data_IF_192079966455
#
_entry.id   IF_192079966455
#
_cell.length_a   1.000
_cell.length_b   1.000
_cell.length_c   1.000
_cell.angle_alpha   90.00
_cell.angle_beta   90.00
_cell.angle_gamma   90.00
#
_symmetry.space_group_name_H-M   'P 1'
#
loop_
_entity.id
_entity.type
_entity.pdbx_description
1 polymer ?
#
# COMPACT_ATOMS: atom_id res chain seq x y z
N UNK A 1 5.84 5.73 -25.01
CA UNK A 1 5.04 5.39 -23.67
C UNK A 1 4.81 3.56 -24.13
N UNK A 2 4.09 3.13 -23.14
CA UNK A 2 3.48 1.63 -23.32
C UNK A 2 2.12 1.08 -23.66
N UNK A 3 1.70 0.63 -24.62
CA UNK A 3 0.52 0.01 -24.89
C UNK A 3 -0.07 -0.58 -23.81
N UNK A 4 -1.45 -0.37 -23.86
CA UNK A 4 -1.90 -1.21 -22.34
C UNK A 4 -2.08 -2.78 -22.49
N UNK A 5 -1.97 -3.14 -23.04
CA UNK A 5 -1.59 -4.90 -23.32
C UNK A 5 -0.14 -4.85 -22.90
N UNK A 6 0.82 -4.44 -22.98
CA UNK A 6 2.32 -4.13 -21.98
C UNK A 6 1.83 -3.23 -20.77
N UNK A 7 1.33 -2.80 -20.37
CA UNK A 7 0.91 -1.94 -18.93
C UNK A 7 0.56 -3.21 -18.22
N UNK A 8 -0.51 -4.32 -18.77
CA UNK A 8 -1.18 -5.14 -18.33
C UNK A 8 -0.57 -6.03 -17.93
N UNK A 9 0.56 -6.23 -18.82
CA UNK A 9 1.94 -7.65 -18.20
C UNK A 9 2.75 -7.49 -17.57
N UNK A 10 3.06 -6.22 -17.21
CA UNK A 10 3.53 -5.68 -16.86
C UNK A 10 3.17 -5.20 -15.50
N UNK A 11 2.20 -5.02 -15.12
CA UNK A 11 1.65 -4.40 -14.02
C UNK A 11 1.17 -5.51 -13.11
N UNK A 12 0.17 -6.37 -13.77
CA UNK A 12 -0.33 -8.00 -13.23
C UNK A 12 -1.95 -7.29 -13.22
N UNK A 13 -1.92 -6.39 -13.85
CA UNK A 13 -3.53 -6.01 -13.61
C UNK A 13 -4.73 -6.44 -14.58
N UNK A 14 -5.91 -7.31 -13.99
CA UNK A 14 -7.04 -7.83 -14.61
C UNK A 14 -7.37 -6.71 -15.67
N UNK A 15 -7.68 -7.48 -16.43
CA UNK A 15 -8.35 -6.86 -17.80
C UNK A 15 -9.68 -5.77 -17.26
N UNK A 16 -10.71 -6.33 -16.19
CA UNK A 16 -11.61 -5.38 -16.00
C UNK A 16 -10.96 -4.36 -14.76
N UNK A 17 -9.71 -4.14 -14.62
CA UNK A 17 -8.92 -3.44 -14.09
C UNK A 17 -8.48 -2.29 -14.88
N UNK A 18 -8.22 -2.43 -15.78
CA UNK A 18 -7.72 -1.44 -17.29
C UNK A 18 -8.84 -0.76 -17.80
N UNK A 19 -8.81 0.25 -16.25
CA UNK A 19 -9.74 1.84 -16.83
C UNK A 19 -9.24 2.58 -18.13
N UNK A 20 -9.72 2.81 -18.97
CA UNK A 20 -9.25 3.67 -20.03
C UNK A 20 -9.07 4.80 -19.62
N UNK A 21 -8.02 5.97 -19.39
CA UNK A 21 -7.87 7.49 -19.26
C UNK A 21 -7.76 8.17 -20.02
N UNK A 22 -7.70 9.38 -19.96
CA UNK A 22 -7.62 10.34 -20.82
C UNK A 22 -5.82 10.58 -20.93
N UNK A 23 -5.34 11.26 -21.83
CA UNK A 23 -4.17 11.45 -22.80
C UNK A 23 -3.44 12.37 -21.19
N UNK A 24 -2.26 11.58 -21.55
CA UNK A 24 -1.08 12.20 -20.28
C UNK A 24 -1.35 13.88 -20.21
N UNK A 25 -1.61 13.99 -18.86
CA UNK A 25 -1.29 15.72 -18.76
C UNK A 25 -0.40 15.73 -17.65
N UNK A 26 -0.09 17.47 -17.71
CA UNK A 26 0.89 18.08 -16.48
C UNK A 26 0.62 17.59 -15.16
N UNK A 27 -0.77 17.21 -14.57
CA UNK A 27 -1.34 16.56 -13.24
C UNK A 27 -1.18 15.37 -13.14
N UNK A 28 -1.00 14.27 -14.67
CA UNK A 28 -0.39 12.99 -14.17
C UNK A 28 0.86 13.04 -14.00
N UNK A 29 2.15 14.18 -14.04
CA UNK A 29 3.45 14.27 -14.32
C UNK A 29 3.39 14.57 -12.39
N UNK A 30 3.00 15.53 -12.32
CA UNK A 30 3.10 16.17 -11.12
C UNK A 30 2.82 14.75 -9.82
N UNK A 31 1.69 14.12 -10.05
CA UNK A 31 1.46 12.37 -9.32
C UNK A 31 2.60 12.00 -9.45
N UNK A 32 3.19 11.58 -10.79
CA UNK A 32 4.32 10.91 -10.93
C UNK A 32 5.40 10.93 -9.65
N UNK A 33 5.97 12.23 -9.80
CA UNK A 33 6.74 12.70 -9.20
C UNK A 33 6.24 12.81 -7.30
N UNK A 34 5.24 12.70 -7.20
CA UNK A 34 4.74 11.77 -6.04
C UNK A 34 5.67 10.70 -5.35
N UNK A 35 5.18 9.84 -6.33
CA UNK A 35 5.67 8.17 -6.27
C UNK A 35 7.13 7.92 -5.96
N UNK A 36 7.90 9.02 -6.96
CA UNK A 36 9.05 8.91 -7.72
C UNK A 36 10.08 9.54 -6.13
N UNK A 37 9.60 10.02 -5.42
CA UNK A 37 10.06 10.06 -3.71
C UNK A 37 9.80 9.08 -3.01
N UNK A 38 9.59 7.68 -3.38
CA UNK A 38 9.92 6.69 -3.21
C UNK A 38 10.73 5.20 -3.70
N UNK A 39 11.50 6.20 -4.44
CA UNK A 39 12.20 5.33 -5.62
C UNK A 39 13.40 4.70 -4.54
N UNK A 40 13.67 5.27 -3.51
CA UNK A 40 14.99 4.46 -2.56
C UNK A 40 14.48 3.42 -2.08
N UNK A 41 13.33 2.64 -2.51
CA UNK A 41 12.61 1.66 -1.78
C UNK A 41 12.41 0.44 -2.95
N UNK A 42 13.36 1.06 -4.25
CA UNK A 42 13.43 0.10 -5.39
C UNK A 42 12.17 0.73 -6.53
N UNK A 43 12.29 -0.12 -7.62
CA UNK A 43 10.95 0.36 -8.96
C UNK A 43 10.24 0.09 -8.66
N UNK A 44 10.34 -1.49 -8.41
CA UNK A 44 9.27 -2.31 -8.35
C UNK A 44 8.24 -1.92 -6.85
N UNK A 45 8.87 -1.54 -6.24
CA UNK A 45 8.11 -1.12 -5.16
C UNK A 45 7.05 -0.03 -5.10
N UNK A 46 7.64 0.64 -6.34
CA UNK A 46 7.16 2.02 -6.67
C UNK A 46 5.89 1.47 -7.32
N UNK A 47 5.99 0.31 -8.27
CA UNK A 47 4.74 0.09 -9.04
C UNK A 47 3.99 -0.60 -8.26
N UNK A 48 4.50 -1.47 -7.14
CA UNK A 48 3.32 -1.84 -6.46
C UNK A 48 2.34 -0.97 -6.43
N UNK A 49 3.11 0.00 -5.60
CA UNK A 49 2.09 1.21 -4.83
C UNK A 49 1.28 1.70 -5.69
N UNK A 50 1.72 2.14 -6.97
CA UNK A 50 0.69 2.63 -8.02
C UNK A 50 -0.56 1.69 -8.55
N UNK A 51 -0.30 0.48 -8.39
CA UNK A 51 -0.83 -1.03 -8.79
C UNK A 51 -1.88 -0.92 -7.32
N UNK A 52 -1.65 -1.19 -5.86
CA UNK A 52 -2.25 -1.05 -4.87
C UNK A 52 -3.53 -0.13 -4.86
N UNK A 53 -2.94 1.42 -5.39
CA UNK A 53 -3.69 2.66 -5.22
C UNK A 53 -4.71 2.34 -6.31
N UNK A 54 -4.20 2.33 -7.58
CA UNK A 54 -5.38 1.51 -8.85
C UNK A 54 -6.75 0.65 -8.18
N UNK A 55 -6.12 -0.44 -7.37
CA UNK A 55 -6.90 -1.40 -6.46
C UNK A 55 -8.08 -0.97 -6.07
N UNK A 56 -7.55 0.01 -4.95
CA UNK A 56 -8.25 1.27 -4.13
C UNK A 56 -8.90 1.90 -4.27
N UNK A 57 -8.88 2.28 -5.36
CA UNK A 57 -9.82 3.82 -5.95
C UNK A 57 -10.91 2.69 -6.90
N UNK A 58 -10.69 1.50 -7.70
CA UNK A 58 -11.78 0.51 -8.13
C UNK A 58 -12.53 0.22 -7.10
N UNK A 59 -11.79 -0.11 -6.07
CA UNK A 59 -13.17 -1.11 -5.02
C UNK A 59 -13.98 0.50 -4.12
N UNK A 60 -12.89 0.96 -4.21
CA UNK A 60 -14.03 2.21 -3.61
C UNK A 60 -15.09 3.13 -5.25
N UNK A 61 -14.92 2.28 -5.81
CA UNK A 61 -15.91 2.81 -7.35
C UNK A 61 -15.38 4.26 -7.53
N UNK A 62 -14.28 4.82 -7.71
CA UNK A 62 -13.42 6.07 -7.71
C UNK A 62 -12.80 5.63 -9.57
N UNK A 63 -13.75 5.51 -10.45
CA UNK A 63 -13.36 5.20 -11.62
C UNK A 63 -12.71 6.23 -12.21
N UNK A 64 -12.45 7.73 -12.12
CA UNK A 64 -11.71 8.73 -12.91
C UNK A 64 -10.48 9.03 -12.63
N UNK A 65 -10.26 8.18 -10.67
CA UNK A 65 -9.10 8.06 -9.75
C UNK A 65 -8.42 6.99 -10.43
N UNK A 66 -8.90 6.17 -10.54
CA UNK A 66 -8.01 5.23 -11.48
C UNK A 66 -7.78 4.91 -12.45
N UNK A 67 -8.13 5.62 -13.78
CA UNK A 67 -7.89 5.91 -15.00
C UNK A 67 -7.15 6.84 -14.47
N UNK A 68 -7.19 7.96 -14.26
CA UNK A 68 -5.64 9.03 -13.85
C UNK A 68 -4.69 8.26 -13.57
N UNK A 69 -4.42 6.90 -12.24
CA UNK A 69 -3.27 6.39 -12.29
C UNK A 69 -2.99 5.26 -13.07
N UNK A 70 -3.71 4.81 -13.77
CA UNK A 70 -3.49 3.81 -15.09
C UNK A 70 -2.42 4.40 -15.82
N UNK A 71 -2.88 5.87 -16.07
CA UNK A 71 -1.81 6.70 -16.97
C UNK A 71 -0.45 7.15 -16.15
N UNK A 72 -0.57 7.47 -14.98
CA UNK A 72 0.55 7.75 -14.47
C UNK A 72 1.77 6.39 -14.21
N UNK A 73 0.85 4.94 -13.86
CA UNK A 73 1.83 3.47 -14.43
C UNK A 73 2.34 3.75 -15.58
N UNK A 74 1.91 3.85 -16.69
CA UNK A 74 1.80 3.72 -17.83
C UNK A 74 3.03 4.94 -17.96
N UNK A 75 3.57 6.08 -17.41
CA UNK A 75 4.18 7.06 -17.76
C UNK A 75 5.54 5.90 -16.88
N UNK A 76 5.10 5.89 -15.59
CA UNK A 76 6.31 5.38 -14.55
C UNK A 76 7.13 4.01 -15.24
N UNK A 77 6.25 3.16 -16.05
CA UNK A 77 6.60 1.79 -17.23
C UNK A 77 7.55 2.21 -17.87
N UNK A 78 7.10 3.46 -18.78
CA UNK A 78 7.90 4.00 -20.01
C UNK A 78 9.35 4.59 -19.56
N UNK A 79 9.18 5.29 -18.39
CA UNK A 79 10.70 5.64 -18.04
C UNK A 79 11.59 4.84 -17.11
N UNK A 80 10.65 3.95 -16.26
CA UNK A 80 11.31 2.68 -15.85
C UNK A 80 11.56 1.27 -16.27
N UNK A 81 12.31 0.57 -17.14
CA UNK A 81 12.60 -0.33 -17.58
C UNK A 81 12.30 -1.32 -16.95
N UNK A 82 13.41 -1.23 -15.82
CA UNK A 82 13.71 -1.88 -14.86
C UNK A 82 12.31 -2.42 -13.88
N UNK A 83 11.29 -1.99 -13.45
CA UNK A 83 9.99 -1.64 -13.40
C UNK A 83 9.26 -2.80 -14.10
N UNK A 84 9.41 -2.95 -15.15
CA UNK A 84 8.67 -4.26 -15.65
C UNK A 84 8.68 -5.07 -15.56
N UNK A 85 10.08 -5.76 -14.99
CA UNK A 85 10.53 -6.86 -14.75
C UNK A 85 9.28 -6.89 -13.25
N UNK A 86 8.52 -8.20 -13.56
CA UNK A 86 7.71 -8.32 -12.20
C UNK A 86 8.90 -9.18 -11.52
N UNK A 87 8.96 -8.72 -10.13
CA UNK A 87 9.73 -9.23 -8.93
C UNK A 87 8.84 -10.58 -8.81
N UNK A 88 9.30 -11.65 -9.56
CA UNK A 88 9.06 -13.35 -8.76
C UNK A 88 8.99 -12.95 -7.26
N UNK A 89 8.11 -12.67 -6.60
CA UNK A 89 7.92 -12.90 -4.94
C UNK A 89 8.04 -14.57 -4.86
N UNK A 90 9.18 -14.76 -4.64
CA UNK A 90 8.87 -15.77 -3.86
C UNK A 90 7.83 -16.43 -3.34
N UNK A 91 6.75 -16.92 -3.69
CA UNK A 91 5.39 -17.43 -3.15
C UNK A 91 6.29 -18.16 -2.34
N UNK A 92 6.37 -17.83 -0.81
CA UNK A 92 6.63 -18.53 0.55
C UNK A 92 5.56 -19.09 0.14
N UNK A 93 5.43 -20.83 -0.38
CA UNK A 93 4.42 -21.62 -0.28
C UNK A 93 4.41 -21.64 1.11
N UNK A 94 3.29 -21.03 1.42
CA UNK A 94 3.02 -21.38 3.39
C UNK A 94 2.51 -22.81 3.57
N UNK A 95 2.50 -23.40 2.48
CA UNK A 95 2.15 -25.12 2.99
C UNK A 95 3.26 -25.70 2.92
N UNK A 96 4.50 -24.89 2.75
CA UNK A 96 5.97 -25.67 3.16
C UNK A 96 6.53 -24.95 4.83
N UNK A 97 5.97 -23.76 5.35
CA UNK A 97 6.03 -23.37 6.42
C UNK A 97 5.79 -24.33 7.80
N UNK A 98 6.43 -25.28 8.36
CA UNK A 98 6.16 -26.02 9.34
C UNK A 98 5.73 -25.28 9.98
N UNK A 99 4.05 -25.19 10.47
CA UNK A 99 4.07 -25.46 11.93
C UNK A 99 4.25 -25.71 13.45
N UNK A 100 5.31 -24.58 13.33
CA UNK A 100 5.81 -24.91 14.35
C UNK A 100 4.79 -24.32 15.73
N UNK A 101 3.77 -25.62 16.09
CA UNK A 101 3.37 -25.32 17.13
C UNK A 101 4.47 -24.91 18.35
N UNK A 102 3.48 -23.36 18.80
CA UNK A 102 4.00 -22.85 20.23
C UNK A 102 4.06 -23.71 20.86
N UNK A 103 5.21 -24.34 21.25
CA UNK A 103 5.82 -24.99 22.84
C UNK A 103 5.10 -24.16 23.81
N UNK A 104 3.84 -24.69 24.37
CA UNK A 104 3.47 -23.89 25.79
C UNK A 104 4.01 -24.30 26.32
N UNK A 105 5.55 -23.78 26.92
CA UNK A 105 5.98 -23.79 28.12
C UNK A 105 5.00 -23.59 29.54
N UNK A 106 4.48 -24.59 29.89
CA UNK A 106 3.84 -24.07 30.96
C UNK A 106 4.62 -22.73 31.89
N UNK A 107 3.86 -21.91 32.28
CA UNK A 107 4.22 -20.87 32.93
C UNK A 107 3.85 -21.23 34.36
N UNK A 108 5.15 -21.22 34.90
CA UNK A 108 5.01 -21.52 36.57
C UNK A 108 3.65 -20.43 37.27
N UNK A 109 3.13 -21.57 37.92
CA UNK A 109 2.20 -21.10 39.01
C UNK A 109 2.66 -20.00 39.69
N UNK A 110 2.56 -18.67 39.14
CA UNK A 110 2.95 -17.37 40.32
C UNK A 110 1.64 -16.81 41.11
N UNK A 111 1.53 -17.14 41.96
CA UNK A 111 0.97 -17.06 43.51
C UNK A 111 -0.02 -15.57 42.91
N UNK A 112 -1.52 -16.23 43.09
CA UNK A 112 -1.97 -14.35 42.93
C UNK A 112 -1.88 -13.84 44.40
N UNK A 113 -1.21 -12.47 44.60
CA UNK A 113 -1.17 -11.51 45.25
C UNK A 113 0.11 -10.82 44.50
N UNK A 114 -0.61 -9.99 44.43
CA UNK A 114 0.29 -8.30 43.83
C UNK A 114 -0.37 -7.49 42.85
N UNK A 115 -2.15 -7.50 42.85
CA UNK A 115 -2.68 -6.53 41.93
C UNK A 115 -2.68 -5.17 42.71
N UNK A 116 -1.48 -4.39 42.95
CA UNK A 116 -1.66 -2.89 43.33
C UNK A 116 -0.94 -2.18 42.76
N UNK A 117 -0.81 -1.79 41.39
CA UNK A 117 0.00 -0.68 40.99
C UNK A 117 -0.18 -0.76 39.46
N UNK A 118 -1.53 -0.20 38.98
CA UNK A 118 -1.88 -0.33 37.15
C UNK A 118 -1.40 1.00 37.44
N UNK A 119 -0.67 2.11 36.15
CA UNK A 119 -0.39 3.41 35.97
C UNK A 119 -1.51 3.73 35.37
N UNK A 120 -2.61 4.39 35.85
CA UNK A 120 -3.53 5.32 35.42
C UNK A 120 -2.92 6.42 33.88
N UNK A 121 -2.70 5.91 33.33
CA UNK A 121 -1.92 7.03 31.73
C UNK A 121 -3.53 6.65 30.66
N UNK A 122 -4.18 7.85 31.00
CA UNK A 122 -5.33 8.78 30.35
C UNK A 122 -5.99 9.39 31.07
N UNK A 123 -4.86 10.61 30.68
CA UNK A 123 -5.08 11.88 31.25
C UNK A 123 -5.88 12.86 29.87
N UNK A 124 -7.32 12.94 31.00
CA UNK A 124 -8.55 13.86 29.88
C UNK A 124 -8.15 15.48 29.50
N UNK A 125 -7.33 15.63 29.58
CA UNK A 125 -6.55 17.12 28.93
C UNK A 125 -5.96 17.01 27.70
N UNK A 126 -6.25 15.53 26.92
CA UNK A 126 -6.01 15.88 25.13
C UNK A 126 -7.24 16.00 24.52
N UNK A 127 -8.00 15.91 25.21
CA UNK A 127 -9.25 16.04 24.15
C UNK A 127 -9.91 17.48 24.02
N UNK A 128 -9.43 18.63 25.24
CA UNK A 128 -9.87 19.52 24.98
C UNK A 128 -9.15 20.84 24.26
N UNK A 129 -8.03 20.39 23.88
CA UNK A 129 -6.93 20.91 22.96
C UNK A 129 -7.66 20.91 21.42
N UNK A 130 -8.11 19.19 20.89
CA UNK A 130 -8.91 19.38 20.11
C UNK A 130 -10.09 20.21 19.47
N UNK A 131 -10.75 20.41 20.54
CA UNK A 131 -12.35 21.09 20.37
C UNK A 131 -12.18 22.55 20.49
N UNK A 132 -11.02 22.76 20.65
CA UNK A 132 -10.53 24.94 20.31
C UNK A 132 -10.33 25.05 18.61
N UNK A 133 -9.75 24.09 18.34
CA UNK A 133 -9.25 24.52 17.18
C UNK A 133 -10.20 24.27 16.09
N UNK A 134 -11.23 23.93 15.95
CA UNK A 134 -12.39 23.34 14.99
C UNK A 134 -13.65 24.65 15.68
N UNK A 135 -13.54 26.09 15.70
CA UNK A 135 -13.92 27.18 16.16
C UNK A 135 -13.58 28.56 16.15
N UNK A 136 -12.02 28.11 15.20
CA UNK A 136 -11.64 29.20 14.57
C UNK A 136 -11.61 28.96 12.74
#
# INVERSE_FOLDING_TARGET
MITMEQCKIFSGLLSNEMVVGPAPSPKHRARLTGYLLNLKWGQATVREMIVADIRVALDLGALNRAADLLVVLRLFLSDHPEARKRQDRNVVDWRLVPMQEPKCTAAPSASMRDRADAPKIFSASRIETYRKALQQ
#
